data_IF_356827801143
#
_entry.id   IF_356827801143
#
_cell.length_a   1.000
_cell.length_b   1.000
_cell.length_c   1.000
_cell.angle_alpha   90.00
_cell.angle_beta   90.00
_cell.angle_gamma   90.00
#
_symmetry.space_group_name_H-M   'P 1'
#
loop_
_entity.id
_entity.type
_entity.pdbx_description
1 polymer ?
#
# COMPACT_ATOMS: atom_id res chain seq x y z
N UNK A 1 -10.77 -31.80 3.05
CA UNK A 1 -10.52 -30.32 3.40
C UNK A 1 -10.08 -29.90 2.26
N UNK A 2 -10.83 -28.69 2.42
CA UNK A 2 -10.70 -27.76 1.02
C UNK A 2 -10.01 -26.68 1.41
N UNK A 3 -9.24 -26.64 0.45
CA UNK A 3 -7.94 -25.83 0.68
C UNK A 3 -8.05 -24.29 0.65
N UNK A 4 -9.21 -23.59 1.47
CA UNK A 4 -9.43 -22.54 1.49
C UNK A 4 -8.59 -21.59 2.49
N UNK A 5 -7.47 -21.22 1.59
CA UNK A 5 -6.43 -20.66 2.27
C UNK A 5 -6.51 -19.41 2.80
N UNK A 6 -6.16 -18.94 3.94
CA UNK A 6 -6.48 -18.33 4.96
C UNK A 6 -6.38 -16.76 4.04
N UNK A 7 -7.36 -15.50 4.35
CA UNK A 7 -6.94 -14.27 3.39
C UNK A 7 -5.68 -13.95 4.02
N UNK A 8 -5.17 -12.93 2.88
CA UNK A 8 -4.06 -12.21 3.05
C UNK A 8 -4.30 -10.91 2.37
N UNK A 9 -3.02 -10.11 2.65
CA UNK A 9 -2.50 -8.80 2.37
C UNK A 9 -1.44 -8.44 2.38
N UNK A 10 -0.71 -8.02 1.21
CA UNK A 10 0.38 -6.93 1.17
C UNK A 10 0.48 -5.71 0.72
N UNK A 11 1.30 -5.34 0.80
CA UNK A 11 1.69 -4.02 0.53
C UNK A 11 3.55 -4.01 -0.55
N UNK A 12 3.56 -3.46 -1.39
CA UNK A 12 4.44 -2.92 -2.19
C UNK A 12 5.05 -1.90 -2.64
N UNK A 13 6.18 -1.25 -2.34
CA UNK A 13 6.58 -0.09 -2.97
C UNK A 13 7.65 -0.56 -4.13
N UNK A 14 7.25 0.27 -4.91
CA UNK A 14 8.13 0.38 -6.28
C UNK A 14 8.64 1.65 -6.39
N UNK A 15 9.77 1.92 -6.55
CA UNK A 15 10.62 3.06 -7.09
C UNK A 15 11.51 3.15 -8.16
N UNK A 16 11.07 4.56 -8.75
CA UNK A 16 11.94 4.67 -10.22
C UNK A 16 12.73 5.66 -10.28
N UNK A 17 12.96 6.53 -8.79
CA UNK A 17 14.01 7.55 -8.45
C UNK A 17 14.85 7.18 -7.03
N UNK A 18 15.90 7.91 -7.33
CA UNK A 18 16.68 7.59 -6.31
C UNK A 18 16.20 7.85 -4.74
N UNK A 19 15.42 8.58 -4.57
CA UNK A 19 14.43 9.02 -3.41
C UNK A 19 13.66 8.10 -3.08
N UNK A 20 12.71 7.50 -4.27
CA UNK A 20 11.95 6.66 -3.79
C UNK A 20 12.74 5.33 -3.27
N UNK A 21 13.67 4.93 -3.57
CA UNK A 21 14.53 3.84 -3.95
C UNK A 21 15.55 3.79 -2.32
N UNK A 22 15.21 4.68 -2.04
CA UNK A 22 15.59 4.98 -0.52
C UNK A 22 14.88 4.63 0.90
N UNK A 23 13.31 4.15 0.18
CA UNK A 23 12.41 3.65 0.96
C UNK A 23 12.50 2.79 1.67
N UNK A 24 12.26 1.93 2.95
CA UNK A 24 11.67 0.81 3.81
C UNK A 24 11.06 0.68 4.45
N UNK A 25 10.26 -0.77 4.93
CA UNK A 25 9.79 -0.57 5.99
C UNK A 25 10.29 -1.51 7.15
N UNK A 26 9.55 -0.85 8.14
CA UNK A 26 9.52 -1.71 9.38
C UNK A 26 8.29 -2.29 10.05
N UNK A 27 8.62 -3.02 10.83
CA UNK A 27 7.12 -3.60 11.62
C UNK A 27 7.66 -2.95 13.09
N UNK A 28 6.26 -2.33 13.55
CA UNK A 28 6.77 -2.40 14.86
C UNK A 28 4.89 -2.83 15.77
N UNK A 29 5.48 -3.20 16.99
CA UNK A 29 3.93 -3.46 17.64
C UNK A 29 3.62 -2.34 18.29
N UNK A 30 2.01 -2.22 18.23
CA UNK A 30 1.68 -0.75 18.94
C UNK A 30 1.38 -1.11 20.38
N UNK A 31 1.94 -0.88 21.19
CA UNK A 31 2.20 -1.20 22.69
C UNK A 31 0.45 -0.16 23.23
N UNK A 32 0.27 0.63 22.68
CA UNK A 32 -1.23 1.40 23.10
C UNK A 32 -2.24 0.72 22.45
N UNK A 33 -2.11 0.16 21.23
CA UNK A 33 -3.39 -0.66 20.74
C UNK A 33 -3.02 -2.14 20.95
N UNK A 34 -2.12 -3.10 20.93
CA UNK A 34 -1.69 -3.90 21.19
C UNK A 34 -1.95 -4.92 19.56
N UNK A 35 -1.36 -3.72 18.71
CA UNK A 35 -1.72 -4.49 17.53
C UNK A 35 -0.04 -4.16 16.60
N UNK A 36 0.19 -5.05 15.56
CA UNK A 36 1.19 -4.68 14.70
C UNK A 36 0.71 -3.87 13.82
N UNK A 37 1.95 -3.11 13.25
CA UNK A 37 1.64 -2.52 12.38
C UNK A 37 2.96 -2.20 11.07
N UNK A 38 3.16 -1.47 10.00
CA UNK A 38 3.86 -1.48 9.13
C UNK A 38 4.61 -0.34 8.50
N UNK A 39 5.42 0.19 9.00
CA UNK A 39 5.87 2.24 8.90
C UNK A 39 6.63 2.29 7.47
N UNK A 40 6.25 2.95 7.02
CA UNK A 40 7.35 3.26 5.57
C UNK A 40 8.24 4.28 6.56
N UNK A 41 9.46 4.40 5.84
CA UNK A 41 10.60 4.77 6.13
C UNK A 41 11.26 5.51 5.11
N UNK A 42 12.99 6.04 6.07
CA UNK A 42 13.83 6.07 4.88
C UNK A 42 14.84 5.62 5.27
N UNK A 43 16.07 5.32 4.15
CA UNK A 43 17.26 4.60 4.75
C UNK A 43 17.94 6.08 5.07
N UNK A 44 18.67 6.13 6.01
CA UNK A 44 19.93 7.41 6.55
C UNK A 44 18.76 8.16 7.21
N UNK A 45 19.49 9.68 7.70
CA UNK A 45 18.50 10.67 8.00
C UNK A 45 18.00 11.49 7.08
N UNK A 46 16.41 12.04 7.32
CA UNK A 46 15.68 12.69 6.46
C UNK A 46 16.59 14.25 5.40
N UNK A 47 16.49 14.33 4.90
CA UNK A 47 16.56 15.73 4.38
C UNK A 47 15.88 16.91 4.79
N UNK A 48 15.97 18.12 4.89
CA UNK A 48 14.91 19.10 5.08
C UNK A 48 13.99 18.98 4.36
N UNK A 49 14.13 18.94 3.25
CA UNK A 49 13.02 18.88 2.15
C UNK A 49 12.04 17.22 2.44
N UNK A 50 12.66 15.98 2.50
CA UNK A 50 12.00 15.45 2.90
C UNK A 50 11.02 15.79 4.24
N UNK A 51 11.57 16.30 5.49
CA UNK A 51 11.17 16.17 6.63
C UNK A 51 9.97 17.44 6.12
N UNK A 52 9.78 18.49 5.47
CA UNK A 52 8.43 19.22 4.93
C UNK A 52 7.37 18.35 4.21
N UNK A 53 7.72 17.12 3.55
CA UNK A 53 6.78 16.23 3.23
C UNK A 53 6.99 14.64 4.10
N UNK A 54 7.03 14.98 5.32
CA UNK A 54 7.07 13.89 6.24
C UNK A 54 5.91 12.88 6.06
N UNK A 55 4.63 13.80 5.79
CA UNK A 55 3.41 12.94 5.80
C UNK A 55 3.29 11.79 4.35
N UNK A 56 4.11 12.30 3.64
CA UNK A 56 4.25 11.64 2.21
C UNK A 56 5.39 10.74 2.31
N UNK A 57 6.10 10.60 3.21
CA UNK A 57 7.75 9.80 3.34
C UNK A 57 7.37 8.98 4.39
N UNK A 58 7.17 9.35 5.64
CA UNK A 58 6.99 7.97 7.25
C UNK A 58 5.39 8.60 7.19
N UNK A 59 5.01 7.49 7.26
CA UNK A 59 3.53 7.06 7.81
C UNK A 59 3.08 5.29 7.83
N UNK A 60 2.20 4.84 8.38
CA UNK A 60 2.26 3.63 8.19
C UNK A 60 1.41 3.35 7.29
N UNK A 61 1.91 2.32 6.41
CA UNK A 61 1.27 1.58 5.38
C UNK A 61 0.61 0.31 5.43
N UNK A 62 0.55 -0.34 6.67
CA UNK A 62 -0.51 -1.46 6.71
C UNK A 62 -0.37 -1.21 8.85
N UNK A 63 -1.78 -1.37 8.78
CA UNK A 63 -2.60 -0.70 10.24
C UNK A 63 -3.39 -2.48 10.56
N UNK A 64 -3.78 -2.78 11.97
CA UNK A 64 -5.05 -3.42 12.19
C UNK A 64 -5.73 -2.59 13.07
N UNK A 65 -7.21 -3.37 13.09
CA UNK A 65 -8.06 -2.84 14.15
C UNK A 65 -8.98 -3.68 14.28
N UNK A 66 -9.30 -4.39 15.39
CA UNK A 66 -10.62 -5.28 15.73
C UNK A 66 -10.50 -6.54 14.47
N UNK A 67 -9.92 -6.70 13.79
CA UNK A 67 -9.97 -7.96 12.78
C UNK A 67 -9.81 -7.64 11.55
N UNK A 68 -9.93 -5.80 11.04
CA UNK A 68 -9.68 -5.56 9.78
C UNK A 68 -8.27 -4.99 10.06
N UNK A 69 -7.96 -5.05 8.62
CA UNK A 69 -6.36 -4.74 7.89
C UNK A 69 -6.96 -3.31 7.12
N UNK A 70 -6.23 -2.14 7.39
CA UNK A 70 -6.05 -1.25 6.44
C UNK A 70 -4.56 -1.21 5.52
N UNK A 71 -4.79 -0.98 4.68
CA UNK A 71 -3.33 -0.39 3.59
C UNK A 71 -3.71 -0.02 2.75
N UNK A 72 -2.68 1.60 2.56
CA UNK A 72 -2.71 2.45 2.37
C UNK A 72 -1.43 3.15 1.59
N UNK A 73 -1.45 3.97 0.75
CA UNK A 73 0.07 4.52 0.08
C UNK A 73 0.14 6.15 0.86
N UNK A 74 -0.15 6.53 2.06
CA UNK A 74 0.17 7.69 2.70
C UNK A 74 -0.43 8.02 4.37
N UNK A 75 -0.30 8.60 4.29
CA UNK A 75 -0.31 8.94 6.33
C UNK A 75 -2.17 8.80 6.41
N UNK A 76 -2.91 9.06 5.12
CA UNK A 76 -4.35 8.61 5.77
C UNK A 76 -4.52 7.15 6.62
N UNK A 77 -3.74 6.21 6.51
CA UNK A 77 -3.94 4.80 7.57
C UNK A 77 -4.02 5.75 9.02
N UNK A 78 -3.04 6.58 9.56
CA UNK A 78 -2.86 6.86 10.92
C UNK A 78 -4.09 7.77 11.26
N UNK A 79 -4.38 9.12 10.29
CA UNK A 79 -5.60 10.39 11.24
C UNK A 79 -6.54 9.85 10.85
N UNK A 80 -7.53 8.89 10.12
CA UNK A 80 -8.73 9.11 10.22
C UNK A 80 -9.28 8.02 10.52
N UNK A 81 -8.81 6.92 9.89
CA UNK A 81 -9.63 5.93 10.43
C UNK A 81 -9.33 5.10 12.07
N UNK A 82 -8.65 5.73 12.86
CA UNK A 82 -8.61 5.45 13.53
C UNK A 82 -8.89 6.28 15.07
N UNK A 83 -8.33 7.65 14.77
CA UNK A 83 -8.33 8.70 15.67
C UNK A 83 -10.24 9.75 16.17
N UNK A 84 -10.35 10.05 14.77
CA UNK A 84 -10.87 11.17 14.68
C UNK A 84 -12.11 10.63 13.92
N UNK A 85 -12.78 9.87 13.63
CA UNK A 85 -14.07 9.52 13.22
C UNK A 85 -14.63 8.32 14.58
N UNK A 86 -15.57 8.34 15.17
CA UNK A 86 -16.74 7.43 15.59
C UNK A 86 -16.44 6.34 14.81
N UNK A 87 -15.86 5.14 15.52
CA UNK A 87 -15.68 3.83 14.69
C UNK A 87 -17.25 3.15 14.42
N UNK A 88 -18.37 3.94 14.62
CA UNK A 88 -19.38 3.27 14.51
C UNK A 88 -19.94 2.60 12.81
N UNK A 89 -19.32 2.69 12.19
CA UNK A 89 -19.45 2.49 10.65
C UNK A 89 -19.08 1.14 10.33
N UNK A 90 -17.39 1.26 10.76
CA UNK A 90 -16.32 -0.19 10.42
C UNK A 90 -16.89 -1.38 10.97
N UNK A 91 -17.41 -1.21 12.21
CA UNK A 91 -17.74 -2.24 13.73
C UNK A 91 -18.81 -2.98 13.80
N UNK A 92 -20.14 -2.13 12.91
CA UNK A 92 -20.99 -2.70 13.69
C UNK A 92 -21.70 -3.78 12.56
N UNK A 93 -21.08 -4.04 11.84
CA UNK A 93 -21.47 -5.52 10.71
C UNK A 93 -22.73 -4.56 9.26
N UNK A 94 -22.76 -3.38 9.19
CA UNK A 94 -23.99 -3.30 8.64
C UNK A 94 -23.61 -1.79 7.81
N UNK A 95 -22.07 -1.77 7.14
CA UNK A 95 -21.59 -0.57 6.35
C UNK A 95 -20.25 -1.00 5.67
N UNK A 96 -20.27 -1.63 4.31
CA UNK A 96 -19.09 -1.27 3.70
C UNK A 96 -18.36 -0.18 3.84
N UNK A 97 -17.48 0.37 4.25
CA UNK A 97 -16.79 1.21 4.06
C UNK A 97 -16.11 1.93 3.05
N UNK A 98 -16.62 3.13 2.15
CA UNK A 98 -17.13 3.78 1.04
C UNK A 98 -15.57 4.04 0.96
N UNK A 99 -14.98 4.67 -0.29
CA UNK A 99 -13.50 5.40 -0.56
C UNK A 99 -14.01 6.76 -0.30
N UNK A 100 -14.73 7.13 -0.47
CA UNK A 100 -15.22 9.03 0.09
C UNK A 100 -14.82 8.43 2.08
N UNK A 101 -15.58 8.02 2.84
CA UNK A 101 -15.04 8.09 3.84
C UNK A 101 -13.83 7.55 4.28
N UNK A 102 -12.97 6.53 3.28
CA UNK A 102 -11.39 6.49 3.47
C UNK A 102 -10.86 7.45 2.95
N UNK A 103 -10.54 7.92 2.02
CA UNK A 103 -9.93 8.69 0.84
C UNK A 103 -10.28 9.90 0.81
N UNK A 104 -12.26 10.33 0.91
CA UNK A 104 -12.30 12.04 0.64
C UNK A 104 -11.96 12.78 1.12
N UNK A 105 -11.34 13.09 2.06
CA UNK A 105 -10.59 14.18 2.67
C UNK A 105 -9.45 14.54 2.20
N UNK A 106 -8.37 13.33 1.52
CA UNK A 106 -7.41 13.22 1.29
C UNK A 106 -6.81 13.73 -0.39
N UNK A 107 -8.13 13.95 -1.14
CA UNK A 107 -7.86 13.99 -2.32
C UNK A 107 -6.43 13.15 -3.06
N UNK A 108 -5.76 13.27 -3.80
CA UNK A 108 -4.28 12.55 -4.74
C UNK A 108 -3.16 13.64 -3.86
N UNK A 109 -1.98 12.74 -4.02
CA UNK A 109 -0.63 13.31 -3.85
C UNK A 109 -0.19 14.72 -3.82
N UNK A 110 -0.05 15.95 -3.34
CA UNK A 110 0.30 17.04 -4.22
C UNK A 110 1.84 17.06 -4.40
N UNK A 111 2.15 15.70 -5.35
CA UNK A 111 3.64 15.95 -5.41
C UNK A 111 3.78 16.11 -7.04
N UNK A 112 3.51 17.44 -7.44
CA UNK A 112 3.91 17.74 -8.94
C UNK A 112 5.28 17.65 -9.63
N UNK A 113 5.04 16.77 -10.26
CA UNK A 113 4.09 17.08 -11.76
C UNK A 113 3.54 15.16 -11.39
N UNK A 114 3.34 14.61 -11.34
CA UNK A 114 2.88 13.41 -10.78
C UNK A 114 1.64 13.26 -10.51
N UNK A 115 1.13 14.32 -9.57
CA UNK A 115 -0.15 13.95 -8.71
C UNK A 115 -0.31 12.52 -8.58
N UNK A 116 0.08 11.77 -7.40
CA UNK A 116 0.53 10.40 -7.44
C UNK A 116 -1.11 10.30 -6.55
N UNK A 117 -1.61 8.99 -7.10
CA UNK A 117 -3.01 8.64 -6.39
C UNK A 117 -2.86 8.50 -5.59
N UNK A 118 -3.64 8.39 -4.35
CA UNK A 118 -3.90 7.95 -3.25
C UNK A 118 -5.01 6.32 -3.29
N UNK A 119 -4.48 5.29 -2.84
CA UNK A 119 -4.94 3.95 -2.71
C UNK A 119 -5.40 3.64 -1.60
N UNK A 120 -5.78 3.07 -1.37
CA UNK A 120 -6.29 2.25 -0.37
C UNK A 120 -6.96 0.93 -0.16
N UNK A 121 -6.55 -0.41 0.75
CA UNK A 121 -7.49 -1.44 1.16
C UNK A 121 -7.79 -1.90 2.52
N UNK A 122 -9.25 -2.14 2.35
CA UNK A 122 -9.69 -2.76 3.61
C UNK A 122 -10.00 -4.07 3.55
N UNK A 123 -9.53 -4.84 4.74
CA UNK A 123 -10.08 -6.07 4.43
C UNK A 123 -10.38 -6.62 5.92
N UNK A 124 -11.62 -7.02 6.40
CA UNK A 124 -12.13 -7.62 7.43
C UNK A 124 -12.02 -9.43 7.53
N UNK A 125 -12.68 -9.61 8.25
CA UNK A 125 -12.81 -11.05 8.55
C UNK A 125 -14.04 -11.74 7.75
N UNK A 126 -14.18 -12.53 7.30
CA UNK A 126 -15.11 -13.17 6.17
C UNK A 126 -15.28 -12.68 5.24
N UNK A 127 -14.96 -11.01 5.02
CA UNK A 127 -15.47 -10.29 3.64
C UNK A 127 -14.72 -10.29 2.84
N UNK A 128 -15.36 -9.53 1.71
CA UNK A 128 -14.36 -9.49 0.53
C UNK A 128 -13.32 -8.21 0.53
N UNK A 129 -12.56 -8.26 0.22
CA UNK A 129 -11.46 -7.04 0.05
C UNK A 129 -11.94 -5.74 -0.66
N UNK A 130 -12.07 -4.36 -0.18
CA UNK A 130 -12.16 -3.35 -0.74
C UNK A 130 -11.41 -2.40 -0.95
N UNK A 131 -11.03 -2.47 -2.13
CA UNK A 131 -10.06 -1.45 -2.74
C UNK A 131 -10.52 0.08 -2.91
N UNK A 132 -10.13 1.30 -2.55
CA UNK A 132 -10.67 2.41 -3.14
C UNK A 132 -9.04 3.71 -3.58
N UNK A 133 -9.42 4.03 -4.57
CA UNK A 133 -8.39 4.74 -5.03
C UNK A 133 -9.29 6.87 -5.08
N UNK A 134 -8.35 7.50 -5.27
CA UNK A 134 -8.63 9.17 -4.93
C UNK A 134 -7.56 9.67 -6.14
N UNK A 135 -7.90 9.90 -6.89
CA UNK A 135 -6.84 10.21 -8.24
C UNK A 135 -7.60 11.55 -8.39
N UNK A 136 -6.40 12.37 -9.41
CA UNK A 136 -6.73 13.84 -10.09
C UNK A 136 -7.77 13.68 -11.43
N UNK A 137 -8.58 14.17 -11.53
CA UNK A 137 -9.42 13.87 -12.79
C UNK A 137 -8.58 13.72 -13.93
N UNK A 138 -8.09 14.58 -14.26
CA UNK A 138 -7.09 14.74 -15.80
C UNK A 138 -5.92 15.69 -15.59
N UNK A 139 -4.99 15.54 -16.69
CA UNK A 139 -3.81 16.93 -16.71
C UNK A 139 -4.06 18.07 -16.48
N UNK A 140 -5.44 18.27 -17.25
CA UNK A 140 -6.21 19.82 -17.15
C UNK A 140 -7.23 20.37 -16.15
N UNK A 141 -7.19 18.91 -15.10
CA UNK A 141 -8.90 19.37 -14.57
C UNK A 141 -7.98 18.50 -12.74
N UNK A 142 -8.16 19.59 -11.70
CA UNK A 142 -7.54 18.98 -10.92
C UNK A 142 -8.30 18.82 -9.81
N UNK A 143 -9.72 18.69 -10.31
CA UNK A 143 -10.65 17.58 -9.25
C UNK A 143 -10.45 16.37 -9.03
N UNK A 144 -11.00 16.03 -7.73
CA UNK A 144 -10.29 14.69 -7.13
C UNK A 144 -11.43 13.58 -7.71
N UNK A 145 -11.12 12.57 -8.35
CA UNK A 145 -11.76 11.20 -8.57
C UNK A 145 -11.86 10.41 -7.61
N UNK A 146 -12.91 9.53 -7.10
CA UNK A 146 -13.52 9.09 -5.89
C UNK A 146 -13.86 7.70 -6.59
N UNK A 147 -13.10 6.81 -6.39
CA UNK A 147 -13.83 5.17 -6.70
C UNK A 147 -13.38 3.91 -5.86
N UNK A 148 -14.16 3.49 -5.91
CA UNK A 148 -13.98 1.60 -4.87
C UNK A 148 -14.72 0.48 -5.85
N UNK A 149 -14.13 -0.68 -5.70
CA UNK A 149 -14.37 -1.88 -6.01
C UNK A 149 -14.14 -2.54 -4.71
N UNK A 150 -15.30 -3.60 -5.07
CA UNK A 150 -14.90 -4.51 -3.57
C UNK A 150 -14.38 -6.14 -4.67
N UNK A 151 -14.07 -6.40 -4.35
CA UNK A 151 -12.93 -7.59 -4.68
C UNK A 151 -13.32 -8.66 -4.28
N UNK A 152 -13.94 -9.71 -4.46
CA UNK A 152 -14.11 -11.53 -3.82
C UNK A 152 -12.72 -12.06 -3.49
N UNK A 153 -12.40 -12.43 -2.32
CA UNK A 153 -11.03 -13.48 -1.73
C UNK A 153 -11.06 -14.42 -2.83
N UNK A 154 -10.38 -15.04 -3.52
CA UNK A 154 -10.50 -16.36 -4.35
C UNK A 154 -8.76 -16.37 -4.24
N UNK A 155 -8.66 -17.96 -3.72
CA UNK A 155 -7.72 -18.52 -2.90
C UNK A 155 -6.50 -19.10 -3.93
N UNK A 156 -6.43 -18.33 -5.05
CA UNK A 156 -5.37 -18.52 -6.21
C UNK A 156 -4.53 -17.52 -6.34
N UNK A 157 -5.03 -16.64 -6.66
CA UNK A 157 -4.61 -15.46 -7.78
C UNK A 157 -4.91 -14.30 -6.13
N UNK A 158 -3.67 -13.47 -6.32
CA UNK A 158 -3.92 -12.24 -5.40
C UNK A 158 -4.47 -10.92 -6.57
N UNK A 159 -5.55 -10.07 -5.95
CA UNK A 159 -5.70 -9.00 -6.54
C UNK A 159 -5.26 -7.75 -5.88
N UNK A 160 -4.79 -6.52 -6.78
CA UNK A 160 -3.98 -5.42 -6.05
C UNK A 160 -4.56 -4.49 -6.78
N UNK A 161 -4.01 -3.32 -6.19
CA UNK A 161 -4.37 -1.87 -7.03
C UNK A 161 -3.11 -1.28 -7.04
N UNK A 162 -2.98 -0.39 -8.06
CA UNK A 162 -1.56 0.20 -7.93
C UNK A 162 -1.91 1.53 -8.46
N UNK A 163 -0.54 2.57 -8.26
CA UNK A 163 -0.95 4.10 -8.63
C UNK A 163 -0.50 4.37 -9.80
N UNK A 164 -0.06 3.50 -10.67
CA UNK A 164 0.56 4.04 -11.74
C UNK A 164 0.01 2.61 -12.65
N UNK A 165 -0.19 2.93 -14.23
CA UNK A 165 -0.07 2.17 -15.28
C UNK A 165 0.81 1.90 -15.06
N UNK A 166 1.23 0.76 -15.90
CA UNK A 166 2.74 0.03 -16.45
C UNK A 166 3.97 -0.43 -14.85
N UNK A 167 3.11 -1.01 -13.70
CA UNK A 167 4.05 -1.74 -13.38
C UNK A 167 5.47 -2.04 -13.90
N UNK A 168 5.93 -2.88 -15.09
CA UNK A 168 7.52 -2.87 -15.45
C UNK A 168 7.80 -1.32 -16.28
N UNK A 169 7.52 -0.52 -16.30
CA UNK A 169 7.62 0.51 -17.47
C UNK A 169 8.81 1.21 -16.45
N UNK A 170 9.63 2.33 -17.63
CA UNK A 170 10.79 2.90 -17.25
C UNK A 170 9.93 4.12 -16.48
N UNK A 171 8.92 4.50 -17.04
CA UNK A 171 8.04 5.71 -17.15
C UNK A 171 6.92 5.70 -16.26
N UNK A 172 6.10 6.06 -14.97
CA UNK A 172 5.16 5.36 -14.88
C UNK A 172 4.13 6.75 -14.88
N UNK A 173 3.35 6.21 -15.62
CA UNK A 173 2.56 7.05 -15.40
C UNK A 173 1.03 7.08 -14.68
N UNK A 174 0.57 7.95 -13.68
CA UNK A 174 -0.34 8.01 -12.68
C UNK A 174 -1.74 7.61 -13.14
N UNK A 175 -2.52 6.88 -12.41
CA UNK A 175 -4.01 7.14 -13.14
C UNK A 175 -4.57 8.27 -12.97
N UNK A 176 -5.40 8.58 -13.68
CA UNK A 176 -6.40 9.41 -14.19
C UNK A 176 -7.69 9.32 -13.77
N UNK A 177 -8.63 10.47 -13.04
CA UNK A 177 -9.82 9.73 -12.96
C UNK A 177 -11.02 9.39 -14.32
N UNK A 178 -10.33 10.39 -15.22
CA UNK A 178 -10.74 9.65 -16.79
C UNK A 178 -10.22 8.11 -17.54
N UNK A 179 -9.49 7.62 -16.76
CA UNK A 179 -8.80 6.61 -17.02
C UNK A 179 -9.36 5.39 -16.12
N UNK A 180 -10.26 5.97 -15.09
CA UNK A 180 -11.35 5.10 -14.02
C UNK A 180 -12.55 4.67 -14.17
N UNK A 181 -12.86 5.11 -14.96
CA UNK A 181 -14.36 4.72 -15.18
C UNK A 181 -14.88 3.13 -15.45
N UNK A 182 -13.91 2.87 -15.17
CA UNK A 182 -13.32 1.22 -15.51
C UNK A 182 -12.45 0.73 -14.25
N UNK A 183 -12.95 0.98 -12.50
CA UNK A 183 -11.61 0.66 -11.96
C UNK A 183 -10.98 -0.74 -12.15
N UNK A 184 -11.34 -1.56 -12.66
CA UNK A 184 -11.03 -3.06 -13.38
C UNK A 184 -9.57 -2.79 -13.80
N UNK A 185 -9.17 -1.36 -14.34
CA UNK A 185 -7.87 -1.12 -15.23
C UNK A 185 -7.23 -1.03 -14.63
N UNK A 186 -7.20 -0.82 -13.03
CA UNK A 186 -5.71 -0.57 -12.05
C UNK A 186 -6.17 -1.45 -11.33
N UNK A 187 -6.78 -2.43 -11.50
CA UNK A 187 -6.46 -3.64 -10.85
C UNK A 187 -5.43 -4.37 -11.69
N UNK A 188 -4.48 -5.11 -10.91
CA UNK A 188 -3.20 -5.79 -10.94
C UNK A 188 -3.97 -7.42 -10.66
N UNK A 189 -3.25 -8.32 -11.05
CA UNK A 189 -3.72 -10.37 -10.67
C UNK A 189 -1.97 -10.52 -11.47
N UNK A 190 -1.96 -10.99 -10.16
CA UNK A 190 -0.48 -12.00 -10.29
C UNK A 190 -0.69 -13.50 -9.46
N UNK A 191 -0.19 -14.62 -9.72
CA UNK A 191 -0.16 -15.87 -8.79
C UNK A 191 0.53 -15.53 -7.76
N UNK A 192 0.42 -15.72 -6.20
CA UNK A 192 0.31 -15.89 -5.18
C UNK A 192 0.89 -17.22 -4.87
N UNK A 193 2.17 -17.60 -4.02
CA UNK A 193 2.51 -18.86 -3.81
C UNK A 193 2.72 -18.71 -2.25
N UNK A 194 2.38 -19.12 -1.71
CA UNK A 194 2.29 -19.80 -0.08
C UNK A 194 1.54 -19.28 0.32
N UNK A 195 1.61 -20.03 1.91
CA UNK A 195 0.39 -19.58 2.73
C UNK A 195 0.22 -19.46 4.21
N UNK A 196 1.87 -18.77 4.39
CA UNK A 196 2.19 -18.08 5.47
C UNK A 196 2.87 -16.52 5.07
N UNK A 197 2.98 -15.81 6.23
CA UNK A 197 3.13 -14.41 5.89
C UNK A 197 4.62 -14.01 4.80
N UNK A 198 5.62 -14.57 5.04
CA UNK A 198 6.98 -14.47 4.60
C UNK A 198 6.66 -15.18 2.95
N UNK A 199 6.24 -15.92 3.08
CA UNK A 199 6.26 -16.61 1.75
C UNK A 199 5.35 -15.65 0.58
N UNK A 200 4.14 -15.16 1.41
CA UNK A 200 3.25 -14.39 0.42
C UNK A 200 4.02 -12.96 0.28
N UNK A 201 4.44 -12.50 1.06
CA UNK A 201 5.54 -11.34 1.18
C UNK A 201 6.75 -11.46 -0.24
N UNK A 202 7.85 -12.53 -0.11
CA UNK A 202 8.61 -12.86 -0.88
C UNK A 202 7.57 -13.39 -2.43
N UNK A 203 6.38 -13.48 -2.29
CA UNK A 203 6.11 -13.98 -3.40
C UNK A 203 5.57 -12.32 -4.77
N UNK A 204 5.05 -11.51 -3.51
CA UNK A 204 4.80 -10.25 -4.06
C UNK A 204 6.46 -9.25 -4.44
N UNK A 205 7.02 -9.46 -3.22
CA UNK A 205 8.38 -8.82 -3.80
C UNK A 205 8.81 -9.31 -5.29
N UNK A 206 8.63 -10.47 -5.61
CA UNK A 206 9.16 -11.11 -6.98
C UNK A 206 8.14 -11.12 -7.87
N UNK A 207 7.06 -10.74 -7.43
CA UNK A 207 5.82 -9.95 -8.70
C UNK A 207 6.11 -8.72 -9.35
N UNK A 208 7.29 -8.01 -8.97
CA UNK A 208 7.47 -6.83 -9.00
C UNK A 208 9.22 -6.66 -9.90
N UNK A 209 9.55 -5.99 -10.62
CA UNK A 209 10.54 -5.83 -11.29
C UNK A 209 11.91 -5.57 -10.99
N UNK A 210 12.65 -6.17 -10.71
CA UNK A 210 13.68 -6.33 -9.75
C UNK A 210 14.51 -4.86 -9.46
N UNK A 211 14.48 -4.15 -10.50
CA UNK A 211 14.98 -2.39 -11.22
C UNK A 211 14.26 -1.80 -10.12
N UNK A 212 12.93 -2.11 -9.99
CA UNK A 212 12.28 -1.34 -9.04
C UNK A 212 11.08 -1.52 -7.98
N UNK A 213 11.55 -2.88 -7.78
CA UNK A 213 11.07 -2.96 -6.31
C UNK A 213 11.91 -2.61 -5.13
N UNK A 214 11.44 -2.26 -4.31
CA UNK A 214 12.42 -1.74 -2.67
C UNK A 214 11.86 -1.91 -1.74
N UNK A 215 10.49 -2.34 -1.27
CA UNK A 215 10.16 -2.75 -0.46
C UNK A 215 9.08 -3.59 -0.44
N UNK A 216 8.42 -5.09 0.49
CA UNK A 216 7.12 -5.55 0.75
C UNK A 216 7.02 -6.19 1.97
N UNK A 217 5.55 -5.56 1.84
CA UNK A 217 5.19 -6.48 3.86
C UNK A 217 4.30 -7.72 3.19
N UNK A 218 3.86 -8.23 4.19
CA UNK A 218 2.50 -8.72 4.28
C UNK A 218 1.91 -9.40 5.52
N UNK A 219 0.91 -9.67 5.36
CA UNK A 219 0.13 -10.15 6.56
C UNK A 219 -0.67 -11.53 6.38
N UNK A 220 -1.23 -12.11 6.98
CA UNK A 220 -1.99 -13.20 6.84
C UNK A 220 -2.90 -13.26 8.16
N UNK A 221 -4.68 -13.21 7.97
CA UNK A 221 -5.69 -13.76 8.76
C UNK A 221 -5.36 -15.04 8.86
N UNK A 222 -4.95 -15.72 10.49
CA UNK A 222 -5.00 -17.07 10.64
C UNK A 222 -6.38 -17.59 11.48
N UNK A 223 -7.10 -16.54 11.51
CA UNK A 223 -8.81 -17.34 12.14
C UNK A 223 -9.28 -16.43 13.52
N UNK A 224 -7.89 -15.94 14.08
CA UNK A 224 -8.23 -14.84 15.21
C UNK A 224 -7.44 -13.92 14.83
N UNK A 225 -6.26 -13.65 14.52
CA UNK A 225 -5.38 -12.34 14.03
C UNK A 225 -5.15 -11.97 13.39
N UNK A 226 -4.77 -10.75 12.46
CA UNK A 226 -3.43 -10.91 11.55
C UNK A 226 -2.35 -10.93 12.08
N UNK A 227 -1.81 -12.07 11.19
CA UNK A 227 0.24 -12.30 11.63
C UNK A 227 0.96 -11.78 10.87
N UNK A 228 1.63 -10.68 10.67
CA UNK A 228 2.87 -9.83 9.54
C UNK A 228 4.02 -11.02 9.36
N UNK A 229 4.59 -10.82 8.71
CA UNK A 229 6.01 -11.40 8.28
C UNK A 229 6.87 -10.15 8.61
N UNK A 230 8.29 -10.19 8.34
CA UNK A 230 9.22 -9.01 9.04
C UNK A 230 9.25 -8.45 7.90
N UNK A 231 9.39 -7.18 7.11
CA UNK A 231 9.06 -6.42 5.95
C UNK A 231 10.73 -6.87 5.28
N UNK A 232 10.28 -6.90 3.83
CA UNK A 232 11.91 -7.25 2.99
C UNK A 232 11.87 -6.08 2.45
N UNK A 233 12.64 -5.66 3.15
CA UNK A 233 14.17 -4.62 2.26
C UNK A 233 15.04 -5.08 0.77
N UNK A 234 15.06 -3.85 0.09
CA UNK A 234 15.81 -4.25 -1.23
C UNK A 234 17.82 -3.58 -0.62
N UNK A 235 17.28 -2.76 0.38
CA UNK A 235 18.53 -2.09 0.91
C UNK A 235 18.54 -2.19 2.32
N UNK A 236 19.28 -2.96 3.22
CA UNK A 236 19.19 -3.02 4.86
C UNK A 236 19.95 -2.06 5.51
N UNK A 237 21.13 -0.73 4.69
CA UNK A 237 21.34 -0.06 5.04
C UNK A 237 21.96 1.14 3.70
N UNK A 238 22.08 2.27 4.43
CA UNK A 238 22.23 3.51 3.27
C UNK A 238 23.80 3.25 2.56
N UNK A 239 24.89 2.51 3.30
CA UNK A 239 26.29 2.40 2.83
C UNK A 239 26.07 0.98 1.94
N UNK A 240 24.97 0.19 1.83
CA UNK A 240 24.48 -1.01 1.16
C UNK A 240 23.92 -0.39 -0.15
N UNK A 241 22.75 0.70 0.17
CA UNK A 241 22.31 1.49 -1.30
C UNK A 241 22.89 2.18 -1.87
N UNK A 242 24.49 2.90 -1.33
CA UNK A 242 25.01 4.03 -2.19
C UNK A 242 25.97 2.89 -2.78
N UNK A 243 26.41 1.85 -2.36
CA UNK A 243 27.11 1.01 -3.27
C UNK A 243 26.80 0.36 -4.22
N UNK A 244 25.50 -0.06 -4.13
CA UNK A 244 24.57 -1.17 -4.84
C UNK A 244 24.24 0.46 -6.15
N UNK A 245 24.08 1.37 -5.96
CA UNK A 245 23.53 2.90 -6.77
C UNK A 245 24.62 3.25 -7.72
N UNK A 246 26.13 3.05 -7.27
CA UNK A 246 27.07 3.91 -7.90
C UNK A 246 27.73 2.87 -8.82
N UNK A 247 26.90 1.44 -8.91
CA UNK A 247 27.17 0.80 -10.15
C UNK A 247 26.15 0.07 -11.15
N UNK A 248 25.05 1.45 -10.95
CA UNK A 248 24.05 1.34 -11.83
C UNK A 248 24.23 2.58 -13.06
N UNK A 249 24.43 3.51 -11.84
CA UNK A 249 24.34 5.28 -12.79
C UNK A 249 25.44 5.34 -12.73
N UNK A 250 26.42 5.81 -13.96
CA UNK A 250 27.91 5.76 -14.44
C UNK A 250 27.47 7.38 -14.55
N UNK A 251 27.97 8.57 -14.12
CA UNK A 251 28.21 10.06 -14.44
C UNK A 251 28.16 10.35 -15.87
#
# INVERSE_FOLDING_TARGET
>A
MTSEGYPFVSYVISGRSAGSQKRRFKLYFDLNTGEDRVNVGSLGEPTEDQKKRADLIFYNCMRTRNGTIFVTNGAQTDVNVFENRPARNFYSGFGAATAEEILGDWGYEPDAPLFTPRIALVKGEGRDALFAIAARQSDDDDRTYTGQITVPVNGSEATGIATYKGLHESEAQPWRGVDLEHLNLCLVRFPIRGVDPEEIRDSTYKAIDPRYVVAAAAAVYDGRKWVFAEPKNKWDSLEEFEAGEAKKWPV
#
